data_IF_316562805150
#
_entry.id   IF_316562805150
#
_cell.length_a   1.000
_cell.length_b   1.000
_cell.length_c   1.000
_cell.angle_alpha   90.00
_cell.angle_beta   90.00
_cell.angle_gamma   90.00
#
_symmetry.space_group_name_H-M   'P 1'
#
loop_
_entity.id
_entity.type
_entity.pdbx_description
1 polymer ?
#
# COMPACT_ATOMS: atom_id res chain seq x y z
N UNK A 1 -9.36 27.00 -9.17
CA UNK A 1 -9.95 25.77 -9.62
C UNK A 1 -8.65 24.53 -9.94
N UNK A 2 -7.64 23.36 -9.03
CA UNK A 2 -7.08 23.03 -9.52
C UNK A 2 -7.65 21.97 -10.14
N UNK A 3 -7.08 21.89 -11.61
CA UNK A 3 -6.99 20.99 -12.33
C UNK A 3 -5.85 19.60 -12.34
N UNK A 4 -5.76 18.47 -11.98
CA UNK A 4 -4.96 17.52 -12.32
C UNK A 4 -3.65 17.44 -10.77
N UNK A 5 -4.51 17.06 -9.64
CA UNK A 5 -3.02 16.24 -8.71
C UNK A 5 -3.20 15.09 -9.07
N UNK A 6 -2.08 14.77 -9.40
CA UNK A 6 -1.28 13.56 -9.47
C UNK A 6 -1.14 12.68 -8.10
N UNK A 7 -1.58 11.91 -8.04
CA UNK A 7 -1.16 11.19 -6.81
C UNK A 7 0.43 11.03 -6.78
N UNK A 8 1.34 10.95 -5.92
CA UNK A 8 2.71 10.92 -6.19
C UNK A 8 2.73 9.32 -5.29
N UNK A 9 2.05 9.21 -4.55
CA UNK A 9 2.21 7.51 -3.47
C UNK A 9 0.92 7.21 -3.74
N UNK A 10 1.04 5.84 -3.48
CA UNK A 10 0.05 4.85 -3.67
C UNK A 10 -0.90 5.10 -2.05
N UNK A 11 -0.28 5.93 -0.98
CA UNK A 11 -1.44 6.07 -0.47
C UNK A 11 -0.40 6.85 0.98
N UNK A 12 -1.19 7.37 1.78
CA UNK A 12 -0.52 8.37 2.95
C UNK A 12 -1.38 10.11 3.09
N UNK A 13 -1.04 10.63 3.69
CA UNK A 13 -1.88 11.98 3.95
C UNK A 13 -1.43 13.10 2.78
N UNK A 14 -2.22 13.63 2.49
CA UNK A 14 -1.95 14.80 1.44
C UNK A 14 -2.40 16.55 2.21
N UNK A 15 -1.65 16.43 2.60
CA UNK A 15 -0.97 18.19 3.36
C UNK A 15 -1.76 19.26 2.40
N UNK A 16 -2.76 19.73 2.22
CA UNK A 16 -3.46 20.86 1.49
C UNK A 16 -2.94 22.30 2.15
N UNK A 17 -2.22 22.80 1.57
CA UNK A 17 -2.50 24.30 1.88
C UNK A 17 -2.97 25.36 1.19
N UNK A 18 -4.01 26.06 1.65
CA UNK A 18 -4.60 27.10 1.29
C UNK A 18 -3.82 28.27 1.56
N UNK A 19 -3.43 29.36 0.47
CA UNK A 19 -3.27 30.39 0.81
C UNK A 19 -4.24 31.18 0.42
N UNK A 20 -4.50 32.04 1.20
CA UNK A 20 -6.14 33.08 1.05
C UNK A 20 -5.26 34.48 0.36
N UNK A 21 -6.20 35.35 -0.37
CA UNK A 21 -5.77 36.44 -0.73
C UNK A 21 -5.52 37.58 0.45
N UNK A 22 -5.83 37.45 1.57
CA UNK A 22 -4.93 38.12 3.05
C UNK A 22 -3.98 37.78 3.43
N UNK A 23 -2.90 36.31 2.66
CA UNK A 23 -2.44 36.43 3.12
C UNK A 23 -2.46 34.82 4.71
N UNK A 24 -3.34 34.52 5.04
CA UNK A 24 -3.44 33.64 5.79
C UNK A 24 -3.46 32.30 5.15
N UNK A 25 -2.58 31.28 6.01
CA UNK A 25 -2.26 30.10 5.31
C UNK A 25 -3.36 29.17 6.17
N UNK A 26 -4.30 28.28 5.18
CA UNK A 26 -4.92 27.04 6.40
C UNK A 26 -4.47 26.05 6.00
N UNK A 27 -3.78 25.05 6.44
CA UNK A 27 -3.23 23.42 6.16
C UNK A 27 -4.78 22.77 6.75
N UNK A 28 -4.46 21.81 5.58
CA UNK A 28 -5.94 20.83 5.95
C UNK A 28 -4.80 19.41 5.37
N UNK A 29 -4.53 18.32 6.15
CA UNK A 29 -4.75 17.12 6.01
C UNK A 29 -5.72 16.21 5.69
N UNK A 30 -5.46 15.57 4.55
CA UNK A 30 -6.50 15.10 3.70
C UNK A 30 -5.85 13.56 3.87
N UNK A 31 -6.42 12.59 4.16
CA UNK A 31 -6.25 11.21 4.24
C UNK A 31 -6.60 10.69 2.98
N UNK A 32 -5.57 10.32 2.10
CA UNK A 32 -5.27 10.17 0.74
C UNK A 32 -5.41 8.62 0.56
N UNK A 33 -6.50 8.20 0.52
CA UNK A 33 -6.62 6.83 0.13
C UNK A 33 -6.71 6.45 -1.30
N UNK A 34 -5.85 5.67 -1.89
CA UNK A 34 -5.66 6.02 -3.80
C UNK A 34 -7.10 5.15 -3.84
N UNK A 35 -7.78 6.40 -4.44
CA UNK A 35 -8.89 5.32 -5.88
C UNK A 35 -8.30 4.55 -6.86
N UNK A 36 -9.15 3.32 -6.66
CA UNK A 36 -8.94 2.39 -8.01
C UNK A 36 -7.96 3.13 -8.82
N UNK A 37 -7.24 2.87 -9.73
CA UNK A 37 -6.47 2.97 -10.68
C UNK A 37 -7.20 2.66 -11.73
N UNK A 38 -8.00 4.28 -12.15
CA UNK A 38 -8.89 3.92 -13.07
C UNK A 38 -8.28 5.07 -13.83
N UNK A 39 -8.16 5.02 -15.64
CA UNK A 39 -7.91 5.91 -16.26
C UNK A 39 -8.85 6.17 -17.72
N UNK A 40 -9.21 7.72 -17.69
CA UNK A 40 -10.22 7.87 -18.68
C UNK A 40 -9.87 6.79 -20.39
N UNK A 41 -10.99 6.28 -20.77
CA UNK A 41 -10.82 5.66 -22.07
C UNK A 41 -9.93 6.48 -23.33
N UNK A 42 -9.36 5.70 -23.67
CA UNK A 42 -8.28 6.03 -24.69
C UNK A 42 -7.00 6.59 -24.35
N UNK A 43 -6.77 6.71 -22.98
CA UNK A 43 -5.49 7.00 -22.25
C UNK A 43 -4.28 6.40 -21.78
N UNK A 44 -3.44 6.83 -22.17
CA UNK A 44 -2.54 5.48 -21.16
C UNK A 44 -1.90 6.33 -20.38
N UNK A 45 -0.69 5.86 -19.20
CA UNK A 45 -0.21 6.02 -18.47
C UNK A 45 0.74 5.34 -18.13
N UNK A 46 1.50 5.19 -17.99
CA UNK A 46 2.99 4.35 -17.53
C UNK A 46 4.06 5.19 -16.77
N UNK A 47 4.43 4.46 -16.05
CA UNK A 47 5.86 4.92 -14.75
C UNK A 47 6.67 4.05 -15.35
N UNK A 48 8.25 4.59 -15.25
CA UNK A 48 9.49 3.61 -15.00
C UNK A 48 10.44 4.14 -14.18
N UNK A 49 10.90 3.21 -13.29
CA UNK A 49 11.94 3.60 -12.28
C UNK A 49 13.00 2.68 -11.97
N UNK A 50 14.33 3.05 -11.51
CA UNK A 50 15.01 2.55 -11.48
C UNK A 50 15.76 2.96 -10.09
N UNK A 51 16.61 2.47 -9.32
CA UNK A 51 17.10 2.92 -8.48
C UNK A 51 18.11 2.00 -7.20
N UNK A 52 18.16 2.42 -5.97
CA UNK A 52 18.84 1.45 -5.00
C UNK A 52 17.61 1.56 -3.86
N UNK A 53 17.02 0.58 -3.31
CA UNK A 53 15.93 0.49 -2.55
C UNK A 53 17.09 0.76 -1.43
N UNK A 54 16.28 1.92 -0.27
CA UNK A 54 16.88 2.15 0.86
C UNK A 54 15.79 1.61 2.24
N UNK A 55 16.05 0.68 2.50
CA UNK A 55 15.54 0.62 3.69
C UNK A 55 15.20 1.78 5.60
N UNK A 56 14.14 1.26 5.78
CA UNK A 56 14.94 1.15 7.39
C UNK A 56 15.62 0.64 7.93
N UNK A 57 16.88 0.96 8.42
CA UNK A 57 17.76 0.19 9.88
C UNK A 57 18.97 -0.76 8.38
N UNK A 58 20.06 -1.05 9.15
CA UNK A 58 21.06 -1.74 8.68
C UNK A 58 20.39 -2.96 7.91
N UNK A 59 19.70 -2.74 6.70
CA UNK A 59 19.27 -4.01 5.57
C UNK A 59 19.96 -4.04 4.60
N UNK A 60 20.24 -4.84 3.68
CA UNK A 60 20.85 -4.50 2.38
C UNK A 60 19.75 -3.92 1.42
N UNK A 61 20.66 -3.10 0.61
CA UNK A 61 20.47 -2.42 -0.80
C UNK A 61 19.95 -2.54 -1.67
N UNK A 62 19.42 -3.27 -2.68
CA UNK A 62 19.27 -4.12 -3.99
C UNK A 62 19.03 -2.64 -5.01
N UNK A 63 19.99 -3.36 -5.67
CA UNK A 63 19.35 -2.44 -7.31
C UNK A 63 18.12 -2.77 -7.38
N UNK A 64 17.13 -2.09 -7.78
CA UNK A 64 15.84 -2.64 -8.43
C UNK A 64 15.29 -1.15 -9.67
N UNK A 65 14.82 -1.90 -10.51
CA UNK A 65 13.84 -1.65 -11.73
C UNK A 65 12.55 -1.97 -11.70
N UNK A 66 11.68 -0.86 -11.94
CA UNK A 66 9.79 -1.37 -12.17
C UNK A 66 9.40 -0.76 -13.49
N UNK A 67 8.47 -1.01 -13.65
CA UNK A 67 7.68 -0.54 -14.77
C UNK A 67 6.22 -0.71 -14.20
N UNK A 68 5.42 0.36 -14.54
CA UNK A 68 3.81 0.21 -14.65
C UNK A 68 2.83 0.61 -16.20
N UNK A 69 2.24 0.48 -16.61
CA UNK A 69 1.10 0.72 -17.56
C UNK A 69 -0.21 0.50 -17.17
N UNK A 70 -1.07 1.35 -17.17
CA UNK A 70 -2.80 1.59 -17.46
C UNK A 70 -3.03 2.03 -18.54
N UNK A 71 -4.29 1.30 -19.34
CA UNK A 71 -4.60 1.38 -20.22
C UNK A 71 -6.18 1.40 -20.28
N UNK A 72 -6.42 2.81 -19.99
CA UNK A 72 -7.93 3.26 -20.15
C UNK A 72 -8.73 2.38 -21.69
N UNK A 73 -9.61 2.09 -21.16
CA UNK A 73 -10.97 1.37 -22.44
C UNK A 73 -12.38 1.71 -21.92
N UNK A 74 -13.10 1.80 -23.13
CA UNK A 74 -14.56 1.31 -22.85
C UNK A 74 -14.84 1.03 -22.05
N UNK A 75 -16.99 1.54 -21.23
CA UNK A 75 -17.46 1.63 -20.50
C UNK A 75 -16.85 1.59 -18.59
N UNK A 76 -15.35 2.78 -19.01
CA UNK A 76 -15.30 2.62 -17.61
C UNK A 76 -14.09 1.72 -17.44
N UNK A 77 -13.32 0.56 -18.00
CA UNK A 77 -12.52 -0.09 -18.06
C UNK A 77 -11.14 0.40 -18.25
N UNK A 78 -10.30 -0.04 -17.37
CA UNK A 78 -8.91 0.25 -17.14
C UNK A 78 -8.37 -0.98 -17.16
N UNK A 79 -7.39 -1.18 -17.81
CA UNK A 79 -6.19 -2.59 -17.78
C UNK A 79 -5.11 -2.04 -17.40
N UNK A 80 -4.18 -2.83 -16.12
CA UNK A 80 -2.92 -2.65 -15.98
C UNK A 80 -2.26 -3.51 -15.55
N UNK A 81 -0.94 -3.37 -15.60
CA UNK A 81 0.06 -4.27 -15.14
C UNK A 81 1.34 -3.29 -14.43
N UNK A 82 2.24 -4.14 -14.16
CA UNK A 82 3.27 -3.87 -13.85
C UNK A 82 4.48 -5.02 -13.66
N UNK A 83 5.91 -4.72 -13.71
CA UNK A 83 7.11 -5.48 -13.06
C UNK A 83 7.87 -4.90 -11.95
N UNK A 84 8.49 -5.80 -11.32
CA UNK A 84 9.65 -4.89 -10.54
C UNK A 84 10.77 -6.11 -10.50
N UNK A 85 12.21 -5.68 -10.84
CA UNK A 85 12.85 -6.48 -10.86
C UNK A 85 13.71 -6.02 -9.63
N UNK A 86 14.94 -7.34 -9.10
CA UNK A 86 15.90 -6.68 -8.36
C UNK A 86 16.59 -8.05 -8.23
N UNK A 87 17.67 -7.79 -7.73
CA UNK A 87 18.62 -9.53 -7.64
C UNK A 87 17.82 -10.32 -6.52
N UNK A 88 16.88 -10.11 -5.94
CA UNK A 88 16.68 -11.10 -4.83
C UNK A 88 15.23 -11.27 -5.16
N UNK A 89 14.99 -10.38 -6.27
CA UNK A 89 13.05 -10.21 -6.43
C UNK A 89 12.61 -9.77 -7.74
N UNK A 90 11.54 -10.76 -7.87
CA UNK A 90 10.73 -10.54 -9.46
C UNK A 90 9.54 -10.43 -8.81
N UNK A 91 8.69 -9.31 -9.22
CA UNK A 91 7.54 -9.27 -9.16
C UNK A 91 6.58 -9.37 -10.63
N UNK A 92 5.13 -9.33 -10.67
CA UNK A 92 4.84 -9.20 -12.02
C UNK A 92 3.14 -9.06 -11.64
N UNK A 93 2.95 -8.01 -11.44
CA UNK A 93 0.86 -7.20 -11.64
C UNK A 93 0.68 -7.21 -12.74
N UNK A 94 -0.71 -7.89 -12.35
CA UNK A 94 -1.94 -7.40 -13.64
C UNK A 94 -2.97 -7.52 -12.93
N UNK A 95 -3.76 -6.52 -13.73
CA UNK A 95 -4.97 -5.98 -12.86
C UNK A 95 -6.29 -5.16 -14.10
N UNK A 96 -7.26 -5.55 -13.08
CA UNK A 96 -8.81 -4.71 -14.20
C UNK A 96 -9.53 -3.58 -12.97
N UNK A 97 -9.57 -2.88 -13.60
CA UNK A 97 -10.26 -1.96 -12.54
C UNK A 97 -12.15 -1.26 -13.53
N UNK A 98 -12.86 -0.93 -12.93
CA UNK A 98 -13.68 -0.21 -13.49
C UNK A 98 -14.58 0.54 -12.36
N UNK A 99 -15.08 1.91 -13.14
CA UNK A 99 -15.99 2.67 -12.72
C UNK A 99 -17.59 2.66 -13.40
N UNK A 100 -18.22 1.91 -12.34
CA UNK A 100 -19.64 1.93 -12.06
C UNK A 100 -20.44 3.02 -12.51
N UNK A 101 -19.84 4.32 -11.90
CA UNK A 101 -20.87 5.94 -12.08
C UNK A 101 -20.80 5.94 -10.87
N UNK A 102 -22.65 5.87 -10.43
CA UNK A 102 -22.98 5.82 -9.65
C UNK A 102 -23.21 4.80 -8.43
N UNK A 103 -22.61 3.70 -8.97
CA UNK A 103 -22.31 2.47 -7.88
C UNK A 103 -20.94 2.75 -7.49
N UNK A 104 -19.80 3.41 -7.75
CA UNK A 104 -18.45 3.77 -7.26
C UNK A 104 -17.49 3.14 -8.15
N UNK A 105 -16.23 2.66 -7.87
CA UNK A 105 -15.46 1.83 -8.55
C UNK A 105 -14.71 0.69 -8.04
N UNK A 106 -14.06 -0.16 -8.72
CA UNK A 106 -13.37 -1.36 -8.04
C UNK A 106 -12.54 -0.97 -8.83
N UNK A 107 -11.47 -2.55 -8.57
CA UNK A 107 -10.20 -2.67 -8.89
C UNK A 107 -9.75 -4.54 -8.57
N UNK A 108 -9.49 -5.12 -9.37
CA UNK A 108 -8.96 -6.66 -8.64
C UNK A 108 -7.50 -6.64 -9.57
N UNK A 109 -6.86 -6.82 -8.40
CA UNK A 109 -5.43 -7.23 -8.94
C UNK A 109 -4.83 -8.56 -8.83
N UNK A 110 -4.13 -9.17 -9.18
CA UNK A 110 -3.03 -10.15 -8.83
C UNK A 110 -2.03 -10.25 -9.32
N UNK A 111 -0.69 -10.79 -8.14
CA UNK A 111 0.49 -10.39 -7.80
C UNK A 111 1.25 -11.60 -7.65
N UNK A 112 1.69 -12.24 -9.21
CA UNK A 112 2.88 -12.80 -8.78
C UNK A 112 4.19 -12.55 -8.41
N UNK A 113 5.00 -13.44 -7.52
CA UNK A 113 5.83 -12.95 -6.76
C UNK A 113 7.31 -14.05 -6.63
N UNK A 114 8.49 -14.14 -7.20
CA UNK A 114 9.28 -14.79 -7.01
C UNK A 114 10.34 -14.07 -6.04
N UNK A 115 10.98 -14.89 -5.02
CA UNK A 115 11.92 -14.07 -3.61
C UNK A 115 12.87 -14.89 -3.41
N UNK A 116 13.87 -14.10 -2.66
CA UNK A 116 15.04 -15.31 -2.23
C UNK A 116 15.10 -14.18 -0.69
N UNK A 117 14.73 -15.21 -0.34
CA UNK A 117 15.27 -14.56 1.61
C UNK A 117 16.47 -14.82 1.84
N UNK A 118 16.89 -14.43 3.30
CA UNK A 118 18.17 -13.94 4.00
C UNK A 118 18.43 -15.79 4.26
N UNK A 119 18.20 -16.55 3.98
CA UNK A 119 17.40 -18.37 4.17
C UNK A 119 18.24 -19.05 2.86
N UNK A 120 18.76 -17.98 1.93
CA UNK A 120 18.88 -17.86 0.74
C UNK A 120 17.53 -19.26 -0.35
N UNK A 121 16.66 -19.22 0.27
CA UNK A 121 16.05 -20.08 -0.19
C UNK A 121 15.17 -19.28 -1.29
N UNK A 122 14.59 -20.24 -2.41
CA UNK A 122 13.73 -18.73 -3.12
C UNK A 122 12.56 -19.43 -2.62
N UNK A 123 11.27 -18.23 -2.65
CA UNK A 123 9.78 -18.32 -2.64
C UNK A 123 8.95 -18.13 -3.63
N UNK A 124 8.03 -18.33 -4.07
CA UNK A 124 7.36 -18.23 -5.16
C UNK A 124 5.82 -18.36 -4.19
N UNK A 125 4.78 -17.00 -4.52
CA UNK A 125 3.23 -17.06 -3.92
C UNK A 125 2.94 -15.70 -4.73
N UNK A 126 2.10 -15.80 -4.85
CA UNK A 126 0.25 -15.27 -5.43
C UNK A 126 0.05 -13.66 -4.05
N UNK A 127 -1.04 -12.72 -4.73
CA UNK A 127 -1.11 -11.88 -3.75
C UNK A 127 -2.27 -11.29 -4.36
N UNK A 128 -3.66 -11.59 -4.61
CA UNK A 128 -5.17 -11.13 -4.58
C UNK A 128 -5.02 -9.54 -4.01
N UNK A 129 -5.93 -8.88 -4.64
CA UNK A 129 -5.85 -7.67 -3.87
C UNK A 129 -7.19 -6.91 -4.62
N UNK A 130 -8.40 -6.82 -3.88
CA UNK A 130 -9.14 -6.09 -4.32
C UNK A 130 -9.61 -4.59 -3.78
N UNK A 131 -10.37 -3.43 -4.19
CA UNK A 131 -10.58 -2.15 -4.27
C UNK A 131 -11.83 -1.58 -4.57
N UNK A 132 -12.33 -0.97 -4.03
CA UNK A 132 -14.01 -0.50 -4.00
C UNK A 132 -13.89 1.14 -2.97
N UNK A 133 -14.40 1.58 -3.98
CA UNK A 133 -14.24 3.35 -3.31
C UNK A 133 -16.09 3.49 -4.19
N UNK A 134 -16.33 4.68 -3.38
CA UNK A 134 -17.80 5.19 -3.81
C UNK A 134 -17.61 6.17 -2.64
N UNK A 135 -18.66 7.66 -3.28
CA UNK A 135 -19.02 8.81 -3.14
C UNK A 135 -20.19 8.99 -2.75
N UNK A 136 -20.83 8.65 -1.89
CA UNK A 136 -22.35 9.12 -1.53
C UNK A 136 -22.74 10.14 -1.50
N UNK A 137 -23.16 10.95 -2.89
CA UNK A 137 -22.98 12.12 -3.22
C UNK A 137 -24.41 13.10 -2.35
N UNK A 138 -25.18 12.32 -1.61
CA UNK A 138 -26.64 13.05 -1.11
C UNK A 138 -25.89 14.02 0.17
N UNK A 139 -24.42 12.98 0.83
CA UNK A 139 -24.06 13.57 1.82
C UNK A 139 -22.67 14.35 1.84
N UNK A 140 -22.06 13.61 0.52
CA UNK A 140 -20.41 13.62 0.37
C UNK A 140 -19.53 12.97 0.95
N UNK A 141 -20.16 11.82 1.38
CA UNK A 141 -19.70 10.36 2.23
C UNK A 141 -18.81 9.89 1.82
N UNK A 142 -17.42 9.92 1.66
CA UNK A 142 -16.58 8.88 1.02
C UNK A 142 -16.44 7.89 1.63
N UNK A 143 -16.77 6.34 1.08
CA UNK A 143 -16.35 5.42 1.60
C UNK A 143 -15.30 4.54 0.37
N UNK A 144 -13.86 4.47 1.07
CA UNK A 144 -12.94 3.72 0.52
C UNK A 144 -12.98 2.29 1.15
N UNK A 145 -13.24 1.36 0.90
CA UNK A 145 -13.20 0.26 1.11
C UNK A 145 -11.89 -0.66 0.45
N UNK A 146 -10.65 -0.58 1.13
CA UNK A 146 -9.49 -0.84 1.02
C UNK A 146 -9.30 -2.66 1.34
N UNK A 147 -9.51 -2.97 0.16
CA UNK A 147 -8.55 -4.30 -0.19
C UNK A 147 -8.67 -5.75 1.10
N UNK A 148 -9.60 -6.67 0.14
CA UNK A 148 -9.49 -7.21 0.71
C UNK A 148 -7.80 -7.81 -0.14
N UNK A 149 -6.69 -8.11 0.80
CA UNK A 149 -5.57 -8.51 0.25
C UNK A 149 -5.30 -9.98 0.66
N UNK A 150 -5.27 -10.74 0.25
CA UNK A 150 -5.15 -12.27 0.16
C UNK A 150 -3.66 -12.26 -0.24
N UNK A 151 -2.78 -12.91 0.58
CA UNK A 151 -1.49 -13.96 -0.05
C UNK A 151 -1.14 -15.07 0.41
N UNK A 152 -0.82 -15.75 -0.58
CA UNK A 152 -0.11 -17.31 -0.36
C UNK A 152 0.81 -17.22 0.50
N UNK A 153 1.61 -18.40 1.48
CA UNK A 153 2.17 -18.46 2.18
C UNK A 153 3.69 -17.74 1.67
N UNK A 154 4.00 -18.53 0.26
CA UNK A 154 5.52 -18.16 -0.37
C UNK A 154 5.41 -16.55 -0.87
N UNK A 155 4.82 -16.03 -0.64
CA UNK A 155 4.51 -14.60 -0.98
C UNK A 155 5.25 -13.54 -0.39
N UNK A 156 6.15 -13.25 -0.78
CA UNK A 156 7.14 -12.04 -0.08
C UNK A 156 7.52 -10.50 -1.01
N UNK A 157 7.26 -9.69 -0.51
CA UNK A 157 7.39 -8.43 -0.85
C UNK A 157 9.06 -8.30 -1.58
N UNK A 158 9.87 -7.09 -2.35
CA UNK A 158 10.45 -6.63 -2.55
C UNK A 158 11.30 -6.41 -1.33
N UNK A 159 10.56 -5.54 -0.28
CA UNK A 159 11.28 -5.01 1.26
C UNK A 159 11.38 -6.60 1.98
N UNK A 160 10.95 -7.74 1.58
CA UNK A 160 11.09 -8.85 2.92
C UNK A 160 12.12 -9.49 2.42
N UNK A 161 12.66 -9.05 1.30
CA UNK A 161 14.15 -10.01 0.77
C UNK A 161 15.29 -8.80 1.43
N UNK A 162 15.03 -7.92 2.02
CA UNK A 162 16.13 -6.48 2.03
C UNK A 162 16.81 -7.16 3.62
N UNK A 163 16.15 -8.55 4.97
CA UNK A 163 16.89 -8.89 5.91
C UNK A 163 17.77 -9.63 5.66
N UNK A 164 18.63 -9.46 6.59
CA UNK A 164 19.83 -10.23 6.66
C UNK A 164 19.88 -11.35 6.98
N UNK A 165 18.87 -11.82 8.05
CA UNK A 165 18.57 -12.84 8.70
C UNK A 165 17.47 -12.91 8.85
N UNK A 166 16.70 -14.82 9.38
CA UNK A 166 15.72 -15.03 9.62
C UNK A 166 15.47 -15.41 11.13
N UNK A 167 14.80 -15.29 11.85
CA UNK A 167 13.98 -16.35 12.91
C UNK A 167 12.69 -16.26 12.61
N UNK A 168 12.73 -17.60 13.52
CA UNK A 168 10.59 -17.95 14.24
C UNK A 168 10.25 -17.71 14.99
N UNK A 169 10.50 -16.57 15.87
CA UNK A 169 10.44 -16.04 17.45
C UNK A 169 10.17 -14.81 17.89
N UNK A 170 9.97 -14.52 18.78
CA UNK A 170 9.75 -12.88 19.01
C UNK A 170 11.10 -11.97 18.67
N UNK A 171 11.06 -11.09 18.33
CA UNK A 171 12.75 -9.99 18.28
C UNK A 171 13.13 -10.38 19.59
N UNK A 172 14.34 -10.89 19.09
CA UNK A 172 15.87 -10.48 20.48
C UNK A 172 15.91 -9.16 21.27
N UNK A 173 15.74 -9.44 22.41
CA UNK A 173 15.88 -7.86 23.17
C UNK A 173 17.41 -8.87 23.48
N UNK A 174 18.44 -7.70 23.25
CA UNK A 174 19.71 -7.66 24.11
C UNK A 174 19.43 -6.28 25.04
N UNK A 175 19.69 -6.73 26.12
CA UNK A 175 19.93 -5.69 27.29
C UNK A 175 21.20 -5.64 27.66
N UNK A 176 21.77 -4.36 26.90
CA UNK A 176 22.94 -3.84 27.40
C UNK A 176 23.35 -4.12 28.76
N UNK A 177 24.88 -3.91 29.60
CA UNK A 177 25.12 -4.05 31.14
C UNK A 177 24.59 -2.39 31.92
N UNK A 178 24.04 -1.42 30.57
CA UNK A 178 23.87 0.27 31.32
C UNK A 178 22.14 -0.22 31.66
N UNK A 179 21.62 -1.26 31.38
CA UNK A 179 20.50 -1.00 31.18
C UNK A 179 19.11 -1.00 30.58
N UNK A 180 20.15 -0.76 28.85
CA UNK A 180 19.51 -0.29 27.60
C UNK A 180 19.14 -1.27 26.91
N UNK A 181 18.15 -1.33 26.86
CA UNK A 181 17.30 -2.88 25.74
C UNK A 181 17.37 -2.28 23.99
N UNK A 182 17.87 -2.94 23.74
CA UNK A 182 18.17 -3.03 22.41
C UNK A 182 17.81 -3.87 21.85
N UNK A 183 16.70 -3.43 20.52
CA UNK A 183 15.38 -4.27 19.93
C UNK A 183 16.13 -4.71 18.53
N UNK A 184 16.88 -6.03 18.12
CA UNK A 184 17.24 -5.82 16.71
C UNK A 184 16.06 -6.36 15.73
N UNK A 185 15.21 -5.35 15.78
CA UNK A 185 14.43 -5.75 14.56
C UNK A 185 14.78 -5.51 13.15
N UNK A 186 16.01 -4.76 13.10
CA UNK A 186 16.08 -4.44 11.32
C UNK A 186 16.71 -4.83 11.03
N UNK A 187 17.39 -6.12 10.94
CA UNK A 187 18.33 -7.24 10.07
C UNK A 187 17.24 -8.20 9.89
N UNK A 188 17.01 -8.81 11.13
CA UNK A 188 15.80 -9.77 10.72
C UNK A 188 14.51 -10.11 10.41
N UNK A 189 14.14 -10.89 9.75
CA UNK A 189 12.80 -11.21 9.20
C UNK A 189 11.91 -12.02 10.06
N UNK A 190 11.21 -11.42 10.53
CA UNK A 190 10.32 -12.07 11.90
C UNK A 190 9.02 -13.50 10.52
N UNK A 191 9.57 -14.78 10.49
CA UNK A 191 8.57 -16.05 10.17
C UNK A 191 7.06 -15.12 10.70
N UNK A 192 6.58 -14.82 12.27
CA UNK A 192 5.33 -14.76 11.99
C UNK A 192 4.71 -13.97 11.71
N UNK A 193 5.44 -13.12 11.66
CA UNK A 193 4.76 -11.65 10.12
C UNK A 193 4.32 -11.73 8.77
N UNK A 194 5.04 -13.27 7.99
CA UNK A 194 4.71 -13.46 6.99
C UNK A 194 3.03 -12.73 6.62
N UNK A 195 2.78 -12.02 6.15
CA UNK A 195 0.93 -11.42 5.77
C UNK A 195 0.37 -12.71 5.23
N UNK A 196 -0.84 -12.67 5.72
CA UNK A 196 -1.73 -13.84 4.79
C UNK A 196 -3.07 -12.93 4.33
N UNK A 197 -3.63 -12.09 5.22
CA UNK A 197 -4.65 -11.52 4.75
C UNK A 197 -4.78 -9.57 5.44
N UNK A 198 -5.07 -8.76 4.75
CA UNK A 198 -5.37 -7.40 5.53
C UNK A 198 -6.37 -6.77 4.55
N UNK A 199 -7.19 -6.30 5.95
CA UNK A 199 -8.28 -5.94 5.44
C UNK A 199 -8.43 -4.12 5.94
N UNK A 200 -8.65 -3.61 5.07
CA UNK A 200 -8.66 -1.94 5.16
C UNK A 200 -10.42 -1.55 4.93
N UNK A 201 -10.56 -0.42 5.62
CA UNK A 201 -11.91 0.61 5.58
C UNK A 201 -11.49 2.17 5.96
N UNK A 202 -11.72 2.94 4.99
CA UNK A 202 -11.54 4.16 5.16
C UNK A 202 -12.77 4.83 5.01
N UNK A 203 -13.69 5.65 5.88
CA UNK A 203 -14.90 6.41 5.67
C UNK A 203 -14.22 7.56 5.91
N UNK A 204 -14.77 9.08 5.12
CA UNK A 204 -14.52 9.52 5.20
C UNK A 204 -16.28 10.89 5.08
N UNK A 205 -15.99 11.43 6.06
CA UNK A 205 -17.19 12.57 5.89
C UNK A 205 -16.53 14.13 5.64
N UNK A 206 -17.24 15.05 4.73
CA UNK A 206 -16.53 16.34 4.78
C UNK A 206 -17.76 16.95 6.01
N UNK A 207 -17.14 17.66 6.51
CA UNK A 207 -18.15 18.34 7.52
C UNK A 207 -18.34 20.01 7.68
N UNK A 208 -17.89 20.20 6.61
CA UNK A 208 -18.05 21.92 5.72
C UNK A 208 -17.56 22.50 6.61
N UNK A 209 -17.31 23.65 7.13
CA UNK A 209 -16.82 24.99 8.04
C UNK A 209 -15.62 24.08 9.09
N UNK A 210 -16.80 22.96 9.51
CA UNK A 210 -15.56 22.21 10.85
C UNK A 210 -14.66 21.03 10.48
N UNK A 211 -14.00 21.12 9.02
CA UNK A 211 -13.00 20.17 8.63
C UNK A 211 -13.75 18.68 7.91
N UNK A 212 -12.98 17.90 8.38
CA UNK A 212 -13.48 16.43 7.96
C UNK A 212 -13.54 15.38 8.70
N UNK A 213 -13.99 14.78 9.42
CA UNK A 213 -14.22 13.14 10.17
C UNK A 213 -13.81 11.93 9.21
N UNK A 214 -13.09 11.68 9.74
CA UNK A 214 -12.28 10.29 9.00
C UNK A 214 -11.87 9.09 10.42
N UNK A 215 -12.51 8.24 9.83
CA UNK A 215 -12.63 6.59 10.54
C UNK A 215 -11.98 5.89 9.38
N UNK A 216 -11.00 5.21 10.02
CA UNK A 216 -10.14 4.13 9.76
C UNK A 216 -10.15 2.48 10.43
N UNK A 217 -10.63 1.92 9.67
CA UNK A 217 -9.88 0.20 10.52
C UNK A 217 -8.72 -0.30 9.32
N UNK A 218 -8.32 -1.11 10.43
CA UNK A 218 -7.22 -1.89 9.25
C UNK A 218 -7.31 -3.29 10.28
N UNK A 219 -7.45 -4.51 9.68
CA UNK A 219 -6.77 -6.09 10.23
C UNK A 219 -5.81 -6.32 9.55
N UNK A 220 -4.86 -7.23 9.95
CA UNK A 220 -3.81 -7.81 9.24
C UNK A 220 -3.54 -9.19 9.89
N UNK A 221 -3.65 -10.58 9.56
CA UNK A 221 -3.84 -11.60 9.80
C UNK A 221 -2.93 -12.29 9.33
N UNK A 222 -1.77 -13.40 10.05
CA UNK A 222 -0.54 -13.48 9.09
C UNK A 222 -0.64 -15.45 8.75
N UNK A 223 0.61 -16.23 8.52
CA UNK A 223 0.48 -17.42 8.46
C UNK A 223 0.92 -18.13 9.65
N UNK A 224 1.92 -17.78 10.17
CA UNK A 224 2.82 -18.79 10.89
C UNK A 224 2.48 -18.22 12.51
N UNK A 225 0.97 -17.56 12.63
CA UNK A 225 0.68 -17.22 13.95
C UNK A 225 -0.93 -16.90 13.75
N UNK A 226 -1.68 -17.58 15.03
CA UNK A 226 -3.27 -17.19 15.34
C UNK A 226 -3.33 -15.66 15.42
N UNK A 227 -2.03 -14.82 15.42
CA UNK A 227 -2.44 -13.14 16.50
C UNK A 227 -2.87 -12.68 14.85
N UNK A 228 -4.15 -11.64 15.03
CA UNK A 228 -4.49 -10.91 14.69
C UNK A 228 -4.12 -9.83 15.15
N UNK A 229 -3.51 -8.55 13.93
CA UNK A 229 -3.59 -7.46 14.30
C UNK A 229 -4.31 -6.52 13.84
N UNK A 230 -5.54 -5.35 14.81
CA UNK A 230 -6.19 -4.75 14.75
C UNK A 230 -6.10 -2.78 15.15
N UNK A 231 -5.97 -1.83 13.89
CA UNK A 231 -6.54 -0.87 14.35
C UNK A 231 -7.76 0.25 14.11
N UNK A 232 -8.16 0.95 14.72
CA UNK A 232 -9.04 2.00 14.31
C UNK A 232 -8.15 3.19 14.77
N UNK A 233 -9.05 4.10 14.10
CA UNK A 233 -8.65 5.17 13.80
C UNK A 233 -9.71 6.30 13.95
N UNK A 234 -9.43 7.35 14.56
CA UNK A 234 -10.67 8.51 14.31
C UNK A 234 -9.63 9.87 14.23
N UNK A 235 -9.76 10.32 13.32
CA UNK A 235 -9.65 12.03 13.00
C UNK A 235 -10.35 13.04 12.56
#
# INVERSE_FOLDING_TARGET
MLKDLYPTSSGGDLAVTIQESDGSQTQYTLPFASVPNLVRNGQVKYALGAGKYRPAGNQISPSFAQGELFLGWRYGLTFYGGAQFSDRYTGLAFGIGQNLGRFGAYSIDLTHARSQLADDRHYTGDSVRLRYSKLLNDIGTRVNFFSLRYSTAGFYTLSDTTYKGMAGGAPEQTVEDDGTVTTHYDTVYNLHMSRKAKNQLLLSQPMGEYGALALSWDQQTYWNTSKTTQSLQFA
#
